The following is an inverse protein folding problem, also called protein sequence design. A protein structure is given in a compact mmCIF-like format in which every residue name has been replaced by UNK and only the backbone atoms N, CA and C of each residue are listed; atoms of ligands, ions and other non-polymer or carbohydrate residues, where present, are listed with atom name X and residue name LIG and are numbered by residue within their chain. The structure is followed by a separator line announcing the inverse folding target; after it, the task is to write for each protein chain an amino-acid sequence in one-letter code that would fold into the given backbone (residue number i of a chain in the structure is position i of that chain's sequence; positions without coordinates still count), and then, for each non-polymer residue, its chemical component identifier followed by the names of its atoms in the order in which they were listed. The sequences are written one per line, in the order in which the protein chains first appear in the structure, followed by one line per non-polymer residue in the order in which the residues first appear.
data_IF_472012234660
#
_entry.id   IF_472012234660
#
_cell.length_a   1.000
_cell.length_b   1.000
_cell.length_c   1.000
_cell.angle_alpha   90.00
_cell.angle_beta   90.00
_cell.angle_gamma   90.00
#
_symmetry.space_group_name_H-M   'P 1'
#
loop_
_entity.id
_entity.type
_entity.pdbx_description
1 polymer ?
#
# COMPACT_ATOMS: atom_id res chain seq x y z
N UNK A 1 7.90 -6.38 -1.03
CA UNK A 1 8.70 -5.53 -0.43
C UNK A 1 8.57 -3.68 -1.55
N UNK A 2 8.50 -3.85 -2.28
CA UNK A 2 8.32 -2.61 -2.87
C UNK A 2 7.05 -1.49 -2.48
N UNK A 3 6.08 -1.98 -2.09
CA UNK A 3 4.73 -1.12 -1.00
C UNK A 3 4.98 -0.95 -0.13
N UNK A 4 5.85 -1.38 0.86
CA UNK A 4 6.33 -1.14 2.27
C UNK A 4 7.28 0.16 2.19
N UNK A 5 8.30 0.05 0.93
CA UNK A 5 9.24 1.06 1.33
C UNK A 5 8.56 2.47 0.45
N UNK A 6 7.42 2.24 -0.14
CA UNK A 6 6.70 3.63 -0.43
C UNK A 6 5.87 4.03 0.34
N UNK A 7 5.54 3.49 1.48
CA UNK A 7 4.85 3.62 3.05
C UNK A 7 5.71 4.62 3.50
N UNK A 8 7.35 3.68 3.94
CA UNK A 8 8.19 4.66 4.53
C UNK A 8 8.52 5.41 3.95
N UNK A 9 8.62 5.86 2.57
CA UNK A 9 8.98 7.10 1.68
C UNK A 9 7.47 8.28 1.84
N UNK A 10 6.27 7.59 2.12
CA UNK A 10 5.40 8.51 2.33
C UNK A 10 5.47 8.87 3.64
N UNK A 11 5.94 8.33 4.93
CA UNK A 11 6.29 9.21 6.01
C UNK A 11 7.31 9.90 5.94
N UNK A 12 8.54 9.37 5.16
CA UNK A 12 9.13 10.80 5.21
C UNK A 12 8.79 11.80 4.33
N UNK A 13 7.89 12.13 3.44
CA UNK A 13 7.35 12.90 2.72
C UNK A 13 6.19 13.85 3.70
N UNK A 14 5.89 12.98 4.47
CA UNK A 14 4.79 13.98 5.18
C UNK A 14 5.81 14.35 6.24
N UNK A 15 6.60 14.21 7.01
CA UNK A 15 7.85 14.57 8.08
C UNK A 15 8.66 15.67 7.24
N UNK A 16 8.78 15.63 6.07
CA UNK A 16 9.58 16.56 5.03
C UNK A 16 8.52 17.62 5.14
N UNK A 17 7.55 17.62 4.40
CA UNK A 17 6.57 18.60 4.67
C UNK A 17 5.65 19.25 5.98
N UNK A 18 5.70 18.74 7.09
CA UNK A 18 5.56 19.70 8.50
C UNK A 18 7.08 20.02 8.98
N UNK A 19 8.27 20.02 8.37
CA UNK A 19 9.72 20.64 9.05
C UNK A 19 9.69 21.61 8.62
N UNK A 20 10.41 22.16 9.86
CA UNK A 20 11.02 23.46 9.51
C UNK A 20 11.49 24.17 8.61
N UNK A 21 12.73 23.08 8.96
CA UNK A 21 14.00 23.12 8.27
C UNK A 21 13.92 23.17 6.33
N UNK A 22 14.07 24.28 5.83
CA UNK A 22 14.10 24.39 4.23
C UNK A 22 14.84 23.51 3.41
N UNK A 23 15.80 22.67 3.69
CA UNK A 23 16.73 21.43 2.77
C UNK A 23 15.38 20.28 2.84
N UNK A 24 14.89 20.24 4.03
CA UNK A 24 14.16 18.85 4.09
C UNK A 24 12.42 19.51 3.43
N UNK A 25 12.28 20.52 3.57
CA UNK A 25 11.08 20.93 2.63
C UNK A 25 10.96 20.70 1.45
N UNK A 26 12.32 20.76 0.62
CA UNK A 26 12.79 20.76 -1.12
C UNK A 26 12.55 19.42 -1.08
N UNK A 27 12.31 18.25 -0.16
CA UNK A 27 12.16 16.81 -0.63
C UNK A 27 10.68 16.39 -1.20
N UNK A 28 10.32 17.25 -0.79
CA UNK A 28 8.53 17.21 -0.83
C UNK A 28 8.16 17.79 -2.35
N UNK A 29 9.77 18.15 -2.93
CA UNK A 29 9.03 18.59 -4.46
C UNK A 29 8.57 17.23 -5.23
N UNK A 30 7.45 17.35 -6.01
CA UNK A 30 6.81 16.38 -6.95
C UNK A 30 7.90 15.93 -8.14
N UNK A 31 8.47 16.45 -8.59
CA UNK A 31 9.89 16.26 -9.29
C UNK A 31 10.70 15.40 -8.76
N UNK A 32 11.67 15.64 -7.35
CA UNK A 32 12.34 14.83 -6.27
C UNK A 32 11.27 13.58 -6.36
N UNK A 33 10.30 13.51 -5.75
CA UNK A 33 9.05 12.44 -5.39
C UNK A 33 9.57 11.26 -6.54
N UNK A 34 9.10 12.08 -7.70
CA UNK A 34 9.35 11.74 -8.86
C UNK A 34 10.24 10.56 -9.62
N UNK A 35 11.59 11.41 -9.34
CA UNK A 35 13.04 10.70 -9.41
C UNK A 35 13.30 9.63 -8.15
N UNK A 36 12.83 9.79 -7.09
CA UNK A 36 12.72 8.57 -5.84
C UNK A 36 11.93 7.28 -6.19
N UNK A 37 10.75 7.64 -6.73
CA UNK A 37 10.04 6.45 -7.18
C UNK A 37 10.54 5.57 -8.39
N UNK A 38 11.03 6.57 -9.51
CA UNK A 38 11.77 5.64 -10.42
C UNK A 38 12.73 4.67 -10.23
N UNK A 39 13.99 5.63 -9.28
CA UNK A 39 14.98 5.31 -8.72
C UNK A 39 14.58 3.47 -7.86
N UNK A 40 13.73 4.03 -7.57
CA UNK A 40 13.04 2.51 -6.27
C UNK A 40 12.79 1.19 -7.12
N UNK A 41 11.66 1.76 -8.16
CA UNK A 41 11.29 0.86 -9.21
C UNK A 41 12.40 0.16 -10.20
N UNK A 42 13.50 0.48 -10.47
CA UNK A 42 14.80 -0.24 -10.82
C UNK A 42 15.72 -0.65 -9.43
N UNK A 43 15.89 -0.29 -8.44
CA UNK A 43 16.60 -0.63 -7.77
C UNK A 43 16.01 -1.83 -7.03
N UNK A 44 14.50 -2.04 -6.72
CA UNK A 44 14.06 -3.28 -6.44
C UNK A 44 14.21 -4.32 -7.32
N UNK A 45 14.11 -4.61 -8.26
CA UNK A 45 14.27 -5.53 -8.74
C UNK A 45 15.93 -6.26 -9.03
N UNK A 46 16.36 -5.24 -9.41
CA UNK A 46 18.01 -5.51 -9.19
C UNK A 46 18.29 -6.39 -7.81
N UNK A 47 17.83 -5.82 -6.69
CA UNK A 47 18.16 -6.38 -5.73
C UNK A 47 17.31 -8.03 -5.32
N UNK A 48 16.39 -8.13 -5.69
CA UNK A 48 15.69 -9.53 -5.53
C UNK A 48 15.99 -10.38 -6.82
N UNK A 49 16.91 -9.63 -7.73
CA UNK A 49 17.45 -11.36 -8.38
C UNK A 49 18.30 -11.80 -7.89
N UNK A 50 18.94 -12.03 -6.87
CA UNK A 50 19.47 -12.43 -5.61
C UNK A 50 18.56 -13.78 -5.45
N UNK A 51 17.44 -13.50 -5.27
CA UNK A 51 16.42 -14.57 -4.80
C UNK A 51 16.46 -16.06 -5.81
N UNK A 52 15.91 -15.28 -6.97
CA UNK A 52 15.74 -16.87 -8.24
C UNK A 52 17.26 -17.62 -7.89
N UNK A 53 18.38 -16.95 -8.19
CA UNK A 53 19.76 -17.38 -8.11
C UNK A 53 20.06 -18.65 -7.07
N UNK A 54 19.30 -18.57 -5.91
CA UNK A 54 20.22 -19.11 -4.70
C UNK A 54 18.86 -20.05 -3.98
N UNK A 55 17.54 -20.12 -5.00
CA UNK A 55 16.98 -21.15 -4.86
C UNK A 55 17.32 -22.30 -5.67
N UNK A 56 17.14 -23.27 -5.59
CA UNK A 56 17.49 -24.70 -5.56
C UNK A 56 16.07 -25.69 -6.05
N UNK A 57 15.74 -25.75 -7.73
CA UNK A 57 15.23 -26.21 -8.35
C UNK A 57 15.21 -27.99 -7.77
N UNK A 58 14.43 -28.51 -6.79
CA UNK A 58 14.20 -30.00 -7.04
C UNK A 58 12.83 -30.41 -8.32
N UNK A 59 12.38 -31.53 -8.36
CA UNK A 59 11.63 -31.68 -8.75
C UNK A 59 9.90 -31.76 -8.39
N UNK A 60 9.81 -31.67 -6.99
CA UNK A 60 8.95 -31.49 -6.53
C UNK A 60 8.95 -30.33 -5.46
N UNK A 61 9.99 -29.73 -5.14
CA UNK A 61 9.92 -28.70 -4.42
C UNK A 61 10.70 -27.31 -4.29
N UNK A 62 10.47 -26.17 -4.48
CA UNK A 62 11.54 -25.02 -4.14
C UNK A 62 11.77 -24.69 -3.09
N UNK A 63 13.19 -25.07 -2.45
CA UNK A 63 14.12 -24.96 -0.91
C UNK A 63 15.24 -24.58 -1.29
N UNK A 64 15.15 -23.06 -0.71
CA UNK A 64 16.96 -22.75 -0.28
C UNK A 64 17.50 -23.77 0.37
N UNK A 65 18.76 -23.49 -0.03
CA UNK A 65 19.71 -24.23 1.27
C UNK A 65 19.81 -23.53 2.56
N UNK A 66 19.70 -24.63 3.66
CA UNK A 66 19.43 -24.23 4.95
C UNK A 66 20.49 -23.30 5.95
N UNK A 67 21.65 -22.59 5.23
CA UNK A 67 22.47 -21.73 5.19
C UNK A 67 21.66 -20.52 4.50
N UNK A 68 21.86 -20.57 3.43
CA UNK A 68 20.88 -19.54 2.64
C UNK A 68 19.31 -18.65 3.65
N UNK A 69 18.64 -20.14 3.67
CA UNK A 69 17.48 -20.07 4.60
C UNK A 69 17.58 -19.31 5.76
N UNK A 70 18.71 -19.55 6.84
CA UNK A 70 18.67 -18.78 7.67
C UNK A 70 19.20 -17.61 7.63
N UNK A 71 20.07 -17.10 6.95
CA UNK A 71 20.42 -15.47 6.63
C UNK A 71 19.16 -15.01 5.84
N UNK A 72 18.05 -15.61 5.11
CA UNK A 72 17.55 -14.50 4.89
C UNK A 72 16.26 -14.46 5.95
N UNK A 73 15.67 -15.46 6.51
CA UNK A 73 15.20 -15.49 7.82
C UNK A 73 15.16 -14.09 8.40
N UNK A 74 16.39 -14.08 8.79
CA UNK A 74 17.41 -13.51 10.34
C UNK A 74 16.86 -11.57 9.37
N UNK A 75 17.46 -11.47 7.82
CA UNK A 75 17.20 -10.44 7.18
C UNK A 75 15.81 -10.14 7.03
N UNK A 76 14.89 -10.50 7.04
CA UNK A 76 13.57 -10.84 6.69
C UNK A 76 12.92 -10.26 8.59
N UNK A 77 13.67 -10.76 9.67
CA UNK A 77 13.38 -10.10 10.66
C UNK A 77 14.06 -8.66 11.01
N UNK A 78 15.05 -8.65 10.61
CA UNK A 78 15.65 -7.17 11.38
C UNK A 78 15.24 -6.06 10.02
N UNK A 79 14.96 -6.11 8.45
CA UNK A 79 14.57 -5.33 7.35
C UNK A 79 12.80 -4.80 7.64
N UNK A 80 12.44 -6.04 7.35
CA UNK A 80 10.50 -5.83 7.17
C UNK A 80 10.29 -5.78 8.46
N UNK A 81 10.94 -6.57 9.19
CA UNK A 81 9.97 -6.73 10.52
C UNK A 81 10.49 -5.70 11.75
N UNK A 82 11.18 -5.14 11.75
CA UNK A 82 12.36 -4.12 12.69
C UNK A 82 12.20 -2.47 12.25
N UNK A 83 13.15 -2.45 11.01
CA UNK A 83 13.80 -1.50 10.55
C UNK A 83 12.32 -0.72 10.43
N UNK A 84 11.69 -1.17 9.28
CA UNK A 84 10.91 -0.69 8.79
C UNK A 84 9.34 -0.04 9.91
N UNK A 85 8.72 -0.49 10.58
CA UNK A 85 7.80 -0.22 11.24
C UNK A 85 8.34 0.72 12.09
N UNK A 86 10.19 0.44 12.50
CA UNK A 86 10.42 1.54 13.69
C UNK A 86 10.89 2.80 12.90
N UNK A 87 11.08 3.12 11.25
CA UNK A 87 11.29 3.95 10.79
C UNK A 87 10.18 4.90 10.33
N UNK A 88 8.54 3.74 9.65
CA UNK A 88 7.48 4.53 10.00
C UNK A 88 7.02 5.19 11.35
N UNK A 89 7.46 4.70 12.42
CA UNK A 89 7.05 5.22 13.81
C UNK A 89 7.60 6.16 14.20
N UNK A 90 9.08 6.38 14.03
CA UNK A 90 9.72 7.43 14.06
C UNK A 90 9.45 8.89 13.18
N UNK A 91 9.28 8.71 11.77
CA UNK A 91 8.91 9.55 11.19
C UNK A 91 6.99 10.06 11.15
N UNK A 92 6.48 8.95 11.72
CA UNK A 92 4.92 9.94 11.40
C UNK A 92 4.98 10.31 13.42
N UNK A 93 5.34 10.39 14.40
CA UNK A 93 5.47 10.99 15.58
C UNK A 93 6.47 12.59 15.11
N UNK A 94 7.62 12.11 14.51
CA UNK A 94 8.33 12.96 14.16
C UNK A 94 7.46 14.27 13.84
N UNK A 95 6.44 13.44 12.32
CA UNK A 95 5.72 14.62 11.54
C UNK A 95 4.71 15.21 12.73
N UNK A 96 3.88 14.19 13.66
CA UNK A 96 3.09 14.99 14.27
C UNK A 96 3.39 15.88 14.89
N UNK A 97 4.41 15.75 15.93
CA UNK A 97 5.56 16.66 16.96
C UNK A 97 5.45 17.92 15.82
N UNK A 98 5.94 18.16 14.86
CA UNK A 98 6.39 19.05 14.16
C UNK A 98 5.08 20.35 13.33
N UNK A 99 4.23 19.37 12.85
CA UNK A 99 2.86 20.13 12.95
C UNK A 99 2.27 20.54 14.37
N UNK A 100 2.29 20.02 15.26
CA UNK A 100 1.74 20.27 16.43
C UNK A 100 2.41 22.32 16.63
N UNK A 101 3.93 21.91 16.57
CA UNK A 101 4.96 23.54 16.86
C UNK A 101 4.31 24.46 15.51
N UNK A 102 3.95 23.64 14.29
CA UNK A 102 3.39 24.47 13.27
C UNK A 102 2.08 25.48 13.38
N UNK A 103 1.64 24.70 13.90
CA UNK A 103 0.18 25.18 14.32
C UNK A 103 0.17 26.40 15.19
N UNK A 104 0.48 25.93 16.38
CA UNK A 104 1.32 26.75 17.53
C UNK A 104 1.83 28.38 16.57
N UNK A 105 2.64 28.28 15.76
CA UNK A 105 3.09 29.12 15.08
C UNK A 105 2.04 30.36 13.99
N UNK A 106 1.32 29.92 13.43
CA UNK A 106 -0.01 29.93 12.83
C UNK A 106 -1.19 30.31 13.47
N UNK A 107 -1.55 30.60 14.27
CA UNK A 107 -2.58 30.55 15.70
C UNK A 107 -3.31 31.56 14.50
N UNK A 108 -2.85 32.47 13.53
CA UNK A 108 -3.92 33.27 13.50
C UNK A 108 -4.60 32.86 11.36
N UNK A 109 -3.46 31.77 10.95
CA UNK A 109 -3.87 31.52 9.38
C UNK A 109 -4.81 30.59 9.15
N UNK A 110 -5.66 30.27 9.44
CA UNK A 110 -6.22 28.42 9.77
C UNK A 110 -7.30 28.58 8.41
N UNK A 111 -7.02 28.28 7.44
CA UNK A 111 -8.07 27.77 6.58
C UNK A 111 -7.45 26.58 5.33
N UNK A 112 -8.55 25.55 5.38
CA UNK A 112 -8.16 24.39 4.77
C UNK A 112 -7.25 23.26 4.11
N UNK A 113 -5.90 24.12 3.81
CA UNK A 113 -4.57 22.98 3.98
C UNK A 113 -4.19 22.20 4.89
N UNK A 114 -4.43 22.86 6.18
CA UNK A 114 -4.24 22.24 7.60
C UNK A 114 -5.24 20.97 7.95
N UNK A 115 -5.97 20.70 7.40
CA UNK A 115 -7.02 19.88 7.52
C UNK A 115 -6.54 18.59 6.67
N UNK A 116 -6.31 18.88 5.37
CA UNK A 116 -6.37 17.71 4.69
C UNK A 116 -4.80 17.25 4.87
N UNK A 117 -3.73 17.85 5.42
CA UNK A 117 -2.36 16.99 5.54
C UNK A 117 -2.68 16.34 7.36
N UNK A 118 -3.40 16.51 7.54
CA UNK A 118 -3.75 15.82 8.98
C UNK A 118 -4.51 14.74 8.25
N UNK A 119 -5.47 14.85 7.60
CA UNK A 119 -6.28 13.19 7.13
C UNK A 119 -5.54 12.75 6.50
N UNK A 120 -4.25 12.53 5.37
CA UNK A 120 -3.27 12.31 4.95
C UNK A 120 -2.67 11.66 5.68
N UNK A 121 -2.45 11.76 7.41
CA UNK A 121 -1.21 11.65 8.37
C UNK A 121 -1.71 10.72 8.44
N UNK A 122 -2.87 10.31 9.33
CA UNK A 122 -4.22 9.82 9.76
C UNK A 122 -3.94 8.29 8.98
N UNK A 123 -4.21 8.74 7.82
CA UNK A 123 -4.65 7.13 7.06
C UNK A 123 -2.86 6.93 6.72
N UNK A 124 -2.16 7.70 6.86
CA UNK A 124 -0.93 6.71 6.96
C UNK A 124 -0.66 5.83 8.26
N UNK A 125 -0.59 6.82 9.55
CA UNK A 125 -0.69 6.18 10.74
C UNK A 125 -1.16 4.84 11.06
N UNK A 126 -3.01 4.89 10.20
CA UNK A 126 -3.76 3.31 10.17
C UNK A 126 -3.13 2.70 9.49
N UNK A 127 -2.36 2.95 8.19
CA UNK A 127 -1.55 2.10 7.37
C UNK A 127 -0.58 1.10 7.55
N UNK A 128 -0.08 1.88 8.32
CA UNK A 128 1.16 1.61 9.53
C UNK A 128 0.92 0.52 10.86
N UNK A 129 -0.33 0.88 11.46
CA UNK A 129 -1.06 0.05 12.50
C UNK A 129 -1.46 -1.09 11.66
N UNK A 130 -1.97 -1.09 10.56
CA UNK A 130 -2.43 -2.59 10.09
C UNK A 130 -1.18 -3.16 9.32
N UNK A 131 -0.14 -2.42 8.96
CA UNK A 131 1.15 -3.49 8.32
C UNK A 131 1.53 -3.78 9.51
N UNK A 132 1.96 -3.69 11.16
CA UNK A 132 2.66 -3.97 11.87
C UNK A 132 1.79 -5.11 12.83
N UNK A 133 0.20 -5.32 12.79
CA UNK A 133 -0.35 -6.20 12.94
C UNK A 133 -0.15 -7.51 12.38
N UNK A 134 -0.73 -7.51 11.01
CA UNK A 134 -0.87 -8.27 9.70
C UNK A 134 0.47 -8.67 9.42
N UNK A 135 1.62 -8.14 9.44
CA UNK A 135 3.09 -8.84 8.95
C UNK A 135 4.28 -8.87 9.91
N UNK A 136 3.60 -9.15 11.24
CA UNK A 136 4.36 -9.56 12.60
C UNK A 136 4.57 -10.72 12.98
N UNK A 137 3.71 -11.97 12.07
CA UNK A 137 3.47 -12.93 12.19
C UNK A 137 4.44 -13.31 10.67
N UNK A 138 4.95 -12.75 9.85
CA UNK A 138 5.94 -13.37 8.74
C UNK A 138 7.27 -13.57 9.35
N UNK A 139 7.70 -12.64 9.81
CA UNK A 139 9.22 -12.72 10.03
C UNK A 139 9.59 -13.67 11.44
N UNK A 140 8.19 -13.91 12.23
CA UNK A 140 8.64 -14.94 13.30
C UNK A 140 8.14 -16.18 12.53
N UNK A 141 7.77 -16.38 11.94
CA UNK A 141 7.23 -17.74 11.13
C UNK A 141 8.63 -18.63 10.01
N UNK A 142 9.60 -17.78 9.40
CA UNK A 142 10.31 -17.33 8.64
C UNK A 142 11.36 -17.90 9.29
N UNK A 143 11.88 -17.13 10.54
CA UNK A 143 12.80 -17.63 11.53
C UNK A 143 12.48 -18.49 12.04
N UNK A 144 11.33 -19.36 12.60
CA UNK A 144 10.96 -20.34 13.37
C UNK A 144 11.15 -21.42 12.64
N UNK A 145 10.89 -21.58 10.92
CA UNK A 145 10.99 -22.53 10.13
C UNK A 145 11.95 -22.76 9.57
N UNK A 146 13.25 -21.56 9.52
CA UNK A 146 14.98 -21.94 9.23
C UNK A 146 15.36 -22.28 10.52
N UNK A 147 15.19 -22.10 11.55
CA UNK A 147 15.99 -22.81 12.55
C UNK A 147 15.34 -24.23 12.90
N UNK A 148 14.47 -24.84 12.69
CA UNK A 148 13.71 -25.87 12.98
C UNK A 148 13.76 -26.77 11.48
N UNK A 149 14.58 -26.40 10.38
CA UNK A 149 14.92 -27.08 9.48
C UNK A 149 15.36 -28.64 9.48
N UNK A 150 16.21 -28.62 10.40
CA UNK A 150 16.56 -29.94 10.33
C UNK A 150 16.30 -30.84 11.83
N UNK A 151 15.05 -30.18 12.30
CA UNK A 151 14.66 -31.25 13.38
C UNK A 151 13.49 -32.01 13.00
N UNK A 152 13.50 -33.35 12.71
CA UNK A 152 12.23 -34.33 12.92
C UNK A 152 10.77 -33.74 13.41
N UNK A 153 10.02 -33.58 12.49
CA UNK A 153 8.50 -33.66 13.24
C UNK A 153 7.71 -34.22 13.20
N UNK A 154 6.68 -34.50 14.03
CA UNK A 154 5.28 -35.34 14.52
C UNK A 154 4.33 -35.24 12.74
N UNK A 155 3.49 -35.41 12.56
CA UNK A 155 2.41 -35.15 11.66
C UNK A 155 1.49 -34.48 11.96
N UNK A 156 1.50 -34.57 12.93
CA UNK A 156 0.58 -33.14 14.05
C UNK A 156 1.40 -31.86 14.04
N UNK A 157 2.37 -32.21 14.25
CA UNK A 157 2.74 -30.52 14.71
C UNK A 157 3.49 -29.96 12.80
N UNK A 158 3.78 -31.13 12.30
CA UNK A 158 4.01 -30.27 10.60
C UNK A 158 2.79 -29.66 10.32
N UNK A 159 1.28 -30.67 10.51
CA UNK A 159 -0.04 -30.04 10.17
C UNK A 159 -0.17 -28.02 10.73
N UNK A 160 -0.01 -28.13 12.46
CA UNK A 160 -0.06 -26.72 12.86
C UNK A 160 0.54 -26.14 12.25
N UNK A 161 2.02 -26.70 11.86
CA UNK A 161 3.38 -25.43 11.51
C UNK A 161 2.85 -25.16 10.13
N UNK A 162 2.18 -25.76 9.32
CA UNK A 162 1.65 -25.13 7.55
C UNK A 162 0.90 -24.59 8.08
N UNK A 163 -0.36 -24.71 8.96
CA UNK A 163 -1.41 -23.67 9.12
C UNK A 163 -0.91 -22.93 9.50
N UNK A 164 0.23 -22.31 10.05
CA UNK A 164 0.43 -20.95 11.15
C UNK A 164 1.71 -20.16 9.74
N UNK A 165 2.10 -20.76 8.81
CA UNK A 165 3.28 -20.63 7.97
C UNK A 165 2.35 -20.32 6.89
N UNK A 166 0.99 -20.96 6.23
CA UNK A 166 -0.28 -20.36 5.73
C UNK A 166 -0.81 -18.80 5.91
N UNK A 167 -0.95 -18.81 7.44
CA UNK A 167 -1.42 -17.52 8.16
C UNK A 167 -0.49 -16.23 7.41
N UNK A 168 0.95 -16.46 8.38
CA UNK A 168 1.89 -15.72 8.39
C UNK A 168 2.13 -15.42 6.89
N UNK A 169 2.57 -16.18 6.13
CA UNK A 169 3.33 -16.24 4.79
C UNK A 169 2.16 -15.85 3.53
N UNK A 170 1.27 -16.30 3.37
CA UNK A 170 -0.09 -15.76 2.52
C UNK A 170 -1.45 -15.18 3.28
N UNK A 171 -2.00 -15.50 4.36
CA UNK A 171 -3.14 -14.81 4.37
C UNK A 171 -2.96 -13.39 4.76
N UNK A 172 -2.23 -13.24 6.08
CA UNK A 172 -2.42 -11.55 6.71
C UNK A 172 -1.63 -11.39 5.80
N UNK A 173 -0.02 -11.09 4.79
CA UNK A 173 0.38 -10.20 4.13
C UNK A 173 -0.43 -10.35 3.17
N UNK A 174 -1.49 -10.82 2.34
CA UNK A 174 -2.23 -10.20 0.96
C UNK A 174 -3.45 -9.64 1.43
N UNK A 175 -3.93 -9.32 2.70
CA UNK A 175 -5.14 -8.54 3.77
C UNK A 175 -4.01 -6.97 3.33
N UNK A 176 -3.30 -7.05 4.21
CA UNK A 176 -2.87 -5.22 4.22
C UNK A 176 -2.59 -4.58 2.67
N UNK A 177 -2.42 -5.22 1.51
CA UNK A 177 -3.11 -4.27 0.26
C UNK A 177 -4.49 -4.12 0.20
N UNK A 178 -4.94 -5.48 0.13
CA UNK A 178 -6.45 -4.81 0.09
C UNK A 178 -6.89 -4.48 0.91
N UNK A 179 -6.31 -3.79 2.32
CA UNK A 179 -7.25 -3.27 3.57
C UNK A 179 -6.70 -1.70 3.42
N UNK A 180 -5.73 -1.18 2.56
CA UNK A 180 -5.61 0.17 2.32
C UNK A 180 -6.87 1.02 2.04
N UNK A 181 -7.45 0.70 0.87
CA UNK A 181 -8.78 0.73 0.35
C UNK A 181 -9.59 1.21 1.56
N UNK A 182 -10.50 0.10 2.08
CA UNK A 182 -10.65 -0.19 3.33
C UNK A 182 -10.52 1.35 4.35
N UNK A 183 -9.26 1.07 4.87
CA UNK A 183 -8.83 2.25 5.62
C UNK A 183 -8.73 3.07 5.16
N UNK A 184 -8.73 3.73 3.67
CA UNK A 184 -8.66 5.39 3.40
C UNK A 184 -10.32 5.81 3.10
N UNK A 185 -11.28 4.69 2.78
CA UNK A 185 -12.95 5.62 3.29
C UNK A 185 -13.06 5.29 4.60
N UNK A 186 -12.25 4.55 5.72
CA UNK A 186 -12.34 4.62 6.91
C UNK A 186 -12.09 6.22 7.76
N UNK A 187 -10.62 5.99 7.18
CA UNK A 187 -10.12 7.25 7.95
C UNK A 187 -10.22 8.55 7.77
N UNK A 188 -10.77 9.10 6.01
CA UNK A 188 -10.48 10.32 5.56
C UNK A 188 -11.99 10.80 5.08
N UNK A 189 -12.58 12.04 5.78
CA UNK A 189 -14.55 11.86 4.86
C UNK A 189 -13.83 13.02 3.61
N UNK A 190 -12.58 13.75 3.56
CA UNK A 190 -12.29 13.89 2.13
C UNK A 190 -12.31 12.83 0.84
N UNK A 191 -11.43 12.00 1.63
CA UNK A 191 -11.72 10.68 0.37
C UNK A 191 -12.81 10.28 0.51
N UNK A 192 -13.44 9.93 1.09
CA UNK A 192 -15.34 9.45 1.18
C UNK A 192 -16.08 10.64 -0.08
N UNK A 193 -15.80 11.96 -0.11
CA UNK A 193 -16.48 12.98 -0.69
C UNK A 193 -15.83 12.49 -2.32
N UNK A 194 -14.30 12.81 -2.34
CA UNK A 194 -14.13 12.03 -3.47
C UNK A 194 -14.62 11.11 -4.40
N UNK A 195 -14.80 10.10 -3.43
CA UNK A 195 -15.21 8.65 -3.84
C UNK A 195 -16.07 8.67 -4.84
N UNK A 196 -17.26 9.57 -3.68
CA UNK A 196 -18.77 9.48 -3.81
C UNK A 196 -18.65 10.56 -5.03
N UNK A 197 -18.22 11.75 -5.71
CA UNK A 197 -18.27 12.49 -6.51
C UNK A 197 -17.63 11.66 -8.03
N UNK A 198 -16.60 10.93 -7.75
CA UNK A 198 -15.85 10.01 -8.70
C UNK A 198 -17.04 9.02 -9.25
N UNK A 199 -17.58 8.61 -8.39
CA UNK A 199 -18.77 7.31 -8.08
C UNK A 199 -19.81 8.12 -9.52
N UNK A 200 -20.64 9.15 -8.79
CA UNK A 200 -21.60 10.06 -9.38
C UNK A 200 -21.35 10.47 -10.57
N UNK A 201 -19.83 10.91 -10.86
CA UNK A 201 -19.09 11.17 -12.60
C UNK A 201 -19.61 10.55 -13.11
N UNK A 202 -19.28 8.64 -12.95
CA UNK A 202 -18.83 7.67 -13.67
C UNK A 202 -20.83 7.20 -13.63
N UNK A 203 -20.79 7.22 -12.87
CA UNK A 203 -22.78 6.84 -13.28
C UNK A 203 -23.22 7.79 -14.05
N UNK A 204 -23.26 9.55 -13.77
CA UNK A 204 -23.72 10.36 -14.75
C UNK A 204 -23.38 10.17 -16.28
N UNK A 205 -22.20 9.83 -16.37
CA UNK A 205 -21.34 9.39 -17.79
C UNK A 205 -22.25 8.09 -18.77
N UNK A 206 -22.23 7.51 -17.65
CA UNK A 206 -22.83 5.85 -17.86
C UNK A 206 -24.23 6.07 -18.83
N UNK A 207 -25.27 6.85 -17.61
CA UNK A 207 -26.56 6.88 -17.52
C UNK A 207 -26.59 7.81 -19.37
N UNK A 208 -25.97 8.93 -19.04
CA UNK A 208 -25.81 10.12 -20.34
C UNK A 208 -25.47 9.30 -21.40
N UNK A 209 -24.34 8.20 -21.87
CA UNK A 209 -24.68 7.38 -22.61
C UNK A 209 -25.40 6.60 -22.97
N UNK A 210 -26.07 5.82 -22.30
CA UNK A 210 -27.81 4.93 -22.90
C UNK A 210 -28.44 5.92 -23.32
N UNK A 211 -28.51 7.14 -22.63
CA UNK A 211 -29.75 8.54 -23.43
C UNK A 211 -29.27 8.23 -24.78
N UNK A 212 -28.32 8.96 -25.02
CA UNK A 212 -27.88 8.89 -25.97
C UNK A 212 -27.53 7.97 -27.57
N UNK A 213 -27.80 6.76 -27.05
CA UNK A 213 -27.93 5.52 -27.87
C UNK A 213 -29.64 5.35 -28.07
N UNK A 214 -30.41 5.47 -26.83
CA UNK A 214 -31.71 5.66 -26.86
C UNK A 214 -32.61 6.86 -28.02
N UNK A 215 -32.12 7.97 -27.83
CA UNK A 215 -32.21 9.22 -28.51
C UNK A 215 -31.75 8.75 -30.28
N UNK A 216 -30.37 8.13 -30.34
CA UNK A 216 -30.13 7.60 -31.89
C UNK A 216 -31.69 6.16 -32.43
N UNK A 217 -32.07 5.56 -31.15
CA UNK A 217 -32.64 4.69 -31.56
C UNK A 217 -33.82 5.32 -32.28
N UNK A 218 -34.55 6.51 -31.31
CA UNK A 218 -36.07 6.73 -31.62
C UNK A 218 -36.01 7.62 -32.83
N UNK A 219 -34.59 7.91 -33.47
CA UNK A 219 -34.87 8.78 -34.88
C UNK A 219 -34.60 7.81 -35.57
N UNK A 220 -34.44 6.90 -35.77
CA UNK A 220 -33.88 5.77 -36.98
C UNK A 220 -35.52 5.26 -36.96
N UNK A 221 -36.37 5.14 -36.07
CA UNK A 221 -37.47 4.43 -36.10
C UNK A 221 -39.04 5.67 -36.60
N UNK A 222 -38.30 7.01 -36.60
CA UNK A 222 -39.57 8.32 -36.82
C UNK A 222 -38.49 7.65 -38.31
N UNK A 223 -38.23 8.02 -38.91
CA UNK A 223 -37.82 7.86 -40.31
C UNK A 223 -37.93 6.46 -41.13
N UNK A 224 -37.91 5.49 -40.62
CA UNK A 224 -38.82 4.72 -41.33
C UNK A 224 -40.57 4.62 -41.00
N UNK A 225 -41.05 5.04 -40.40
CA UNK A 225 -42.65 5.01 -40.37
C UNK A 225 -43.25 6.46 -41.57
N UNK A 226 -41.87 7.22 -41.26
CA UNK A 226 -42.45 8.10 -42.52
C UNK A 226 -42.59 7.53 -44.20
N UNK A 227 -41.71 6.75 -44.05
CA UNK A 227 -41.68 6.36 -45.70
C UNK A 227 -42.64 4.72 -46.13
N UNK A 228 -43.70 4.73 -45.48
CA UNK A 228 -44.50 3.57 -45.05
C UNK A 228 -45.70 4.32 -45.76
N UNK A 229 -45.99 5.18 -45.49
CA UNK A 229 -47.41 6.56 -46.12
C UNK A 229 -47.49 6.85 -47.28
N UNK A 230 -46.62 6.36 -48.46
CA UNK A 230 -46.44 6.78 -49.70
C UNK A 230 -46.42 6.07 -50.67
N UNK A 231 -47.18 4.72 -50.54
CA UNK A 231 -47.65 3.83 -51.86
C UNK A 231 -49.22 3.63 -51.36
#
# INVERSE_FOLDING_TARGET
MFSRTLLVIGCIDRFALCSNNQQFRSLNNPKVALRIIIGLLIAWPCINIYIPLVTIYTVNSCSMDSLSALIWGIYTVIIPGILTPLLMSIFSILAIRNRHQLQERLNGSRNNTNKRDYTLMIMLLSEVLVYVICTSLFPATTLYKAVTTNIVKSVQRQQIENFIIFLGSTFLPFIVPSSTFYIFIIASHSYRQECKRAFLRLYMRLTRRTNRVSAFAGTNTLIYRHNETLI
#
